data_IF_013533102246
#
_entry.id   IF_013533102246
#
_cell.length_a   1.000
_cell.length_b   1.000
_cell.length_c   1.000
_cell.angle_alpha   90.00
_cell.angle_beta   90.00
_cell.angle_gamma   90.00
#
_symmetry.space_group_name_H-M   'P 1'
#
loop_
_entity.id
_entity.type
_entity.pdbx_description
1 polymer ?
#
# COMPACT_ATOMS: atom_id res chain seq x y z
N UNK A 1 -18.96 1.43 4.46
CA UNK A 1 -17.83 0.59 4.05
C UNK A 1 -16.55 1.51 3.97
N UNK A 2 -15.63 0.61 4.42
CA UNK A 2 -14.33 0.86 4.76
C UNK A 2 -13.68 0.48 3.83
N UNK A 3 -12.22 1.61 3.20
CA UNK A 3 -11.52 1.13 2.05
C UNK A 3 -10.35 1.34 2.70
N UNK A 4 -9.36 0.30 2.50
CA UNK A 4 -7.89 0.41 2.80
C UNK A 4 -6.75 0.76 1.74
N UNK A 5 -6.00 1.33 1.91
CA UNK A 5 -4.94 1.94 0.70
C UNK A 5 -3.72 1.08 1.10
N UNK A 6 -3.68 -0.35 0.50
CA UNK A 6 -2.07 -0.87 0.76
C UNK A 6 -1.17 -0.60 -0.52
N UNK A 7 -0.20 0.07 0.16
CA UNK A 7 0.73 0.67 -0.63
C UNK A 7 2.10 -0.44 -0.87
N UNK A 8 2.46 -0.82 -2.23
CA UNK A 8 3.71 -1.51 -2.05
C UNK A 8 4.59 -0.93 -3.36
N UNK A 9 5.75 -1.13 -3.29
CA UNK A 9 7.01 -0.39 -4.20
C UNK A 9 6.06 -1.58 -5.42
N UNK A 10 6.14 -2.22 -5.72
CA UNK A 10 5.15 -3.14 -7.33
C UNK A 10 4.78 -4.22 -6.17
N UNK A 11 3.91 -4.36 -6.91
CA UNK A 11 2.80 -5.44 -6.82
C UNK A 11 3.64 -6.55 -8.03
N UNK A 12 4.17 -7.66 -7.25
CA UNK A 12 4.87 -8.85 -8.13
C UNK A 12 4.38 -9.99 -7.49
N UNK A 13 4.90 -11.17 -7.84
CA UNK A 13 4.82 -12.43 -7.71
C UNK A 13 5.33 -13.18 -6.05
N UNK A 14 5.59 -12.15 -5.25
CA UNK A 14 5.90 -13.03 -3.89
C UNK A 14 5.49 -13.02 -2.92
N UNK A 15 6.04 -13.63 -2.44
CA UNK A 15 5.18 -13.99 -0.54
C UNK A 15 4.06 -13.25 0.02
N UNK A 16 4.68 -11.41 0.31
CA UNK A 16 4.09 -10.84 0.41
C UNK A 16 2.53 -10.33 -0.48
N UNK A 17 2.91 -10.59 -1.27
CA UNK A 17 1.29 -10.11 -2.66
C UNK A 17 0.29 -11.30 -2.33
N UNK A 18 1.15 -12.54 -2.09
CA UNK A 18 0.36 -13.68 -1.88
C UNK A 18 -0.17 -13.05 -0.29
N UNK A 19 0.45 -13.17 0.27
CA UNK A 19 -0.04 -13.15 1.76
C UNK A 19 -1.18 -11.79 1.93
N UNK A 20 -0.98 -10.78 1.26
CA UNK A 20 -1.97 -9.68 1.18
C UNK A 20 -3.29 -10.55 0.47
N UNK A 21 -3.01 -10.91 -0.74
CA UNK A 21 -4.19 -11.64 -1.68
C UNK A 21 -5.07 -12.64 -0.67
N UNK A 22 -4.51 -13.14 -0.37
CA UNK A 22 -5.25 -14.56 0.60
C UNK A 22 -6.14 -13.49 1.71
N UNK A 23 -5.74 -12.54 1.94
CA UNK A 23 -6.93 -11.63 3.23
C UNK A 23 -7.74 -11.42 2.09
N UNK A 24 -7.30 -10.65 0.79
CA UNK A 24 -8.48 -10.05 -0.13
C UNK A 24 -9.23 -10.98 -0.25
N UNK A 25 -9.04 -12.02 -0.91
CA UNK A 25 -10.28 -12.87 -1.07
C UNK A 25 -10.90 -13.69 -0.41
N UNK A 26 -10.51 -13.47 1.06
CA UNK A 26 -11.42 -14.26 2.13
C UNK A 26 -12.45 -12.85 2.94
N UNK A 27 -11.93 -11.71 2.90
CA UNK A 27 -12.41 -10.63 3.63
C UNK A 27 -14.06 -10.32 3.32
N UNK A 28 -14.96 -10.00 4.11
CA UNK A 28 -15.91 -9.57 3.55
C UNK A 28 -16.29 -7.79 2.98
N UNK A 29 -16.06 -7.86 1.27
CA UNK A 29 -15.22 -7.10 0.68
C UNK A 29 -16.51 -6.09 0.67
N UNK A 30 -17.64 -6.07 1.28
CA UNK A 30 -19.04 -4.92 1.19
C UNK A 30 -18.78 -4.42 2.34
N UNK A 31 -18.18 -4.39 3.87
CA UNK A 31 -17.87 -4.28 4.42
C UNK A 31 -16.62 -3.32 4.89
N UNK A 32 -15.03 -4.39 4.24
CA UNK A 32 -13.56 -3.83 4.00
C UNK A 32 -13.57 -3.90 2.44
N UNK A 33 -13.36 -2.90 1.91
CA UNK A 33 -12.44 -3.13 0.77
C UNK A 33 -10.70 -2.92 0.20
N UNK A 34 -10.42 -3.76 -0.64
CA UNK A 34 -8.78 -3.16 -0.45
C UNK A 34 -8.34 -2.00 -1.87
N UNK A 35 -7.84 -1.20 -1.72
CA UNK A 35 -7.29 -0.55 -2.91
C UNK A 35 -5.85 -0.83 -2.95
N UNK A 36 -5.11 -0.54 -4.22
CA UNK A 36 -3.92 -0.77 -4.18
C UNK A 36 -2.65 0.13 -4.86
N UNK A 37 -1.76 0.67 -4.44
CA UNK A 37 -0.75 1.73 -5.32
C UNK A 37 0.87 1.10 -5.99
N UNK A 38 1.13 1.46 -6.42
CA UNK A 38 2.43 0.81 -6.46
C UNK A 38 3.20 2.34 -7.07
N UNK A 39 4.71 2.32 -6.96
CA UNK A 39 5.50 3.44 -7.38
C UNK A 39 6.17 2.94 -8.80
N UNK A 40 5.73 1.87 -9.38
CA UNK A 40 6.11 1.92 -10.63
C UNK A 40 5.33 1.72 -11.98
N UNK A 41 5.68 1.82 -12.99
CA UNK A 41 4.71 1.40 -14.09
C UNK A 41 4.17 0.32 -14.71
N UNK A 42 5.26 -0.79 -14.54
CA UNK A 42 4.64 -2.46 -14.68
C UNK A 42 3.11 -2.48 -14.17
N UNK A 43 2.47 -3.07 -15.04
CA UNK A 43 1.52 -3.85 -14.41
C UNK A 43 2.21 -5.19 -13.08
N UNK A 44 0.97 -4.74 -12.04
CA UNK A 44 0.76 -5.98 -11.27
C UNK A 44 0.74 -7.14 -11.68
N UNK A 45 0.85 -8.39 -10.89
CA UNK A 45 1.01 -9.56 -11.33
C UNK A 45 -0.25 -9.92 -11.02
N UNK A 46 -1.47 -9.20 -9.77
CA UNK A 46 -2.54 -9.09 -9.28
C UNK A 46 -3.56 -8.48 -9.83
N UNK A 47 -3.42 -7.69 -10.84
CA UNK A 47 -4.02 -6.53 -11.52
C UNK A 47 -5.35 -6.84 -11.98
N UNK A 48 -5.27 -7.61 -12.64
CA UNK A 48 -6.87 -8.11 -13.30
C UNK A 48 -7.67 -9.01 -11.63
N UNK A 49 -7.00 -9.71 -10.58
CA UNK A 49 -8.18 -10.15 -9.68
C UNK A 49 -8.67 -8.61 -9.15
N UNK A 50 -7.70 -7.94 -8.40
CA UNK A 50 -8.01 -6.87 -7.77
C UNK A 50 -9.01 -6.42 -8.54
N UNK A 51 -9.05 -5.96 -9.51
CA UNK A 51 -10.42 -5.22 -10.46
C UNK A 51 -11.60 -6.30 -10.00
N UNK A 52 -11.49 -7.37 -9.99
CA UNK A 52 -12.38 -8.05 -10.44
C UNK A 52 -12.96 -8.46 -9.01
N UNK A 53 -12.67 -8.09 -8.30
CA UNK A 53 -12.85 -8.36 -6.30
C UNK A 53 -13.41 -6.72 -6.42
N UNK A 54 -13.44 -5.86 -7.57
CA UNK A 54 -14.01 -4.54 -6.84
C UNK A 54 -12.55 -3.62 -6.38
N UNK A 55 -11.52 -3.98 -6.15
CA UNK A 55 -9.97 -2.68 -5.92
C UNK A 55 -10.21 -2.31 -6.71
N UNK A 56 -9.45 -0.72 -6.49
CA UNK A 56 -9.02 0.11 -7.12
C UNK A 56 -7.11 0.03 -7.35
N UNK A 57 -6.63 0.30 -8.42
CA UNK A 57 -5.65 0.24 -8.15
C UNK A 57 -4.60 1.39 -9.10
N UNK A 58 -4.21 2.04 -8.16
CA UNK A 58 -3.44 3.43 -8.55
C UNK A 58 -1.61 2.82 -8.73
N UNK A 59 -1.04 4.10 -9.75
CA UNK A 59 0.31 3.82 -9.96
C UNK A 59 0.98 5.68 -9.33
N UNK A 60 1.86 5.98 -8.99
CA UNK A 60 2.06 7.02 -7.99
C UNK A 60 3.38 6.91 -9.11
N UNK A 61 4.01 8.01 -9.69
CA UNK A 61 5.02 8.66 -10.43
C UNK A 61 6.15 7.50 -9.93
N UNK A 62 6.77 6.92 -10.44
CA UNK A 62 7.86 6.19 -10.56
C UNK A 62 8.90 6.42 -9.79
N UNK A 63 9.36 5.98 -8.61
CA UNK A 63 10.20 6.58 -7.51
C UNK A 63 11.38 6.96 -7.94
N UNK A 64 11.77 6.08 -8.73
CA UNK A 64 13.19 5.95 -8.96
C UNK A 64 13.50 7.57 -10.01
N UNK A 65 12.62 7.57 -10.70
CA UNK A 65 12.73 8.45 -11.97
C UNK A 65 12.14 10.10 -11.10
N UNK A 66 11.58 10.14 -10.16
CA UNK A 66 11.36 11.51 -9.40
C UNK A 66 10.58 11.37 -8.04
N UNK A 67 11.23 10.93 -6.73
CA UNK A 67 10.99 11.04 -5.64
C UNK A 67 9.60 12.00 -5.36
N UNK A 68 9.99 13.27 -5.92
CA UNK A 68 9.30 14.25 -5.26
C UNK A 68 7.87 13.97 -5.73
N UNK A 69 7.99 14.13 -7.33
CA UNK A 69 6.94 13.65 -7.67
C UNK A 69 5.99 12.66 -7.05
N UNK A 70 6.53 11.69 -6.71
CA UNK A 70 5.86 10.09 -6.66
C UNK A 70 5.52 10.59 -4.74
N UNK A 71 5.90 11.17 -4.07
CA UNK A 71 5.22 12.04 -3.22
C UNK A 71 4.27 12.50 -2.64
N UNK A 72 3.95 13.38 -4.25
CA UNK A 72 2.93 14.28 -4.53
C UNK A 72 1.87 13.58 -4.62
N UNK A 73 2.17 12.59 -6.23
CA UNK A 73 1.13 11.68 -6.06
C UNK A 73 0.36 10.87 -5.31
N UNK A 74 1.31 10.19 -4.51
CA UNK A 74 0.87 9.51 -3.05
C UNK A 74 -0.33 10.53 -2.56
N UNK A 75 0.40 11.63 -2.16
CA UNK A 75 -0.30 12.30 -0.89
C UNK A 75 -1.61 13.03 -1.75
N UNK A 76 -1.54 13.09 -3.16
CA UNK A 76 -3.14 13.69 -3.58
C UNK A 76 -3.88 12.38 -3.98
N UNK A 77 -3.69 11.37 -4.10
CA UNK A 77 -4.38 9.74 -3.77
C UNK A 77 -4.92 9.72 -2.47
N UNK A 78 -4.41 9.78 -2.05
CA UNK A 78 -5.00 9.72 -0.57
C UNK A 78 -5.62 10.46 -0.33
N UNK A 79 -5.56 12.16 -0.74
CA UNK A 79 -6.60 13.33 0.03
C UNK A 79 -8.00 12.97 -1.64
N UNK A 80 -7.61 12.74 -2.64
CA UNK A 80 -8.77 12.80 -3.64
C UNK A 80 -9.91 11.97 -3.10
N UNK A 81 -9.26 10.78 -2.15
CA UNK A 81 -10.22 9.43 -2.47
C UNK A 81 -10.47 9.54 -1.15
N UNK A 82 -10.08 10.44 -0.07
CA UNK A 82 -10.10 10.17 1.51
C UNK A 82 -10.25 9.00 1.78
N UNK A 83 -8.58 8.70 1.96
CA UNK A 83 -8.51 7.18 2.50
C UNK A 83 -7.91 7.21 3.72
N UNK A 84 -8.29 7.06 5.39
CA UNK A 84 -8.35 7.30 6.30
C UNK A 84 -7.27 6.26 6.86
N UNK A 85 -7.40 5.05 5.72
CA UNK A 85 -6.82 3.89 6.72
C UNK A 85 -5.29 3.63 5.41
N UNK A 86 -4.05 3.56 5.90
CA UNK A 86 -3.08 3.56 4.79
C UNK A 86 -2.17 2.18 5.26
N UNK A 87 -2.20 1.23 4.65
CA UNK A 87 -1.08 0.12 4.86
C UNK A 87 0.45 -0.25 4.16
N UNK A 88 1.42 0.17 4.14
CA UNK A 88 2.83 -0.04 3.76
C UNK A 88 3.10 -0.90 4.03
N UNK A 89 3.34 -1.90 2.91
CA UNK A 89 4.33 -3.25 3.01
C UNK A 89 5.79 -2.92 2.20
N UNK A 90 6.56 -3.49 3.20
CA UNK A 90 7.57 -3.33 2.70
C UNK A 90 8.80 -3.95 3.30
N UNK A 91 9.92 -4.22 2.70
CA UNK A 91 10.89 -4.89 2.99
C UNK A 91 12.42 -3.96 3.47
N UNK A 92 11.89 -2.39 3.25
CA UNK A 92 12.77 -1.89 3.50
C UNK A 92 12.35 -0.75 4.22
N UNK A 93 13.71 0.31 4.40
CA UNK A 93 13.03 1.84 5.54
C UNK A 93 12.36 2.28 4.81
N UNK A 94 12.32 2.52 3.16
CA UNK A 94 11.98 3.32 2.55
C UNK A 94 9.95 3.73 2.60
N UNK A 95 9.66 2.36 3.56
CA UNK A 95 8.34 2.43 3.24
C UNK A 95 8.05 3.80 4.35
N UNK A 96 8.70 4.24 4.92
CA UNK A 96 8.63 5.65 6.01
C UNK A 96 7.94 6.78 5.29
N UNK A 97 8.95 6.54 3.60
CA UNK A 97 8.50 7.64 3.11
C UNK A 97 7.11 7.98 2.53
N UNK A 98 6.59 6.69 2.04
CA UNK A 98 5.40 6.76 1.46
C UNK A 98 4.01 6.97 2.60
N UNK A 99 4.71 6.32 3.61
CA UNK A 99 3.46 7.10 4.79
C UNK A 99 3.59 8.21 5.21
N UNK A 100 4.48 8.70 5.33
CA UNK A 100 4.71 10.52 5.38
C UNK A 100 3.69 11.16 4.35
N UNK A 101 3.51 10.63 2.55
CA UNK A 101 3.12 11.48 1.99
C UNK A 101 1.64 11.10 2.13
N UNK A 102 1.49 9.48 2.58
CA UNK A 102 0.00 9.36 3.07
C UNK A 102 -0.70 10.57 3.84
N UNK A 103 -0.46 10.38 4.92
CA UNK A 103 -0.07 11.63 6.35
C UNK A 103 -0.74 12.79 5.97
N UNK A 104 0.14 13.30 5.15
CA UNK A 104 -0.70 14.85 4.11
C UNK A 104 -1.43 14.55 3.22
N UNK A 105 -1.38 13.40 2.53
CA UNK A 105 -2.91 13.23 1.93
C UNK A 105 -3.84 13.69 2.97
N UNK A 106 -3.94 13.09 4.46
CA UNK A 106 -5.30 13.39 5.58
C UNK A 106 -5.26 11.89 5.72
N UNK A 107 -4.57 10.95 5.43
CA UNK A 107 -4.25 9.61 6.08
C UNK A 107 -4.07 9.64 7.46
N UNK A 108 -5.15 8.97 8.34
CA UNK A 108 -5.25 9.25 10.15
C UNK A 108 -4.83 8.11 10.51
N UNK A 109 -5.12 7.08 10.00
CA UNK A 109 -4.45 5.28 10.33
C UNK A 109 -2.96 4.94 9.68
N UNK A 110 -1.78 4.86 10.11
CA UNK A 110 -0.59 4.43 9.03
C UNK A 110 -0.33 3.07 9.87
N UNK A 111 -0.22 2.18 8.66
CA UNK A 111 0.54 0.78 9.40
C UNK A 111 1.67 0.76 8.51
N UNK A 112 2.77 0.71 9.37
CA UNK A 112 4.01 -0.19 8.55
C UNK A 112 4.30 -1.69 8.57
N UNK A 113 4.26 -2.20 7.46
CA UNK A 113 4.17 -3.83 7.70
C UNK A 113 5.61 -4.41 6.97
N UNK A 114 6.77 -4.34 7.87
CA UNK A 114 7.71 -5.00 7.61
C UNK A 114 7.63 -6.24 7.48
N UNK A 115 8.01 -7.06 6.10
CA UNK A 115 7.82 -8.59 5.84
C UNK A 115 9.35 -8.66 5.47
N UNK A 116 10.46 -8.33 5.98
CA UNK A 116 11.77 -8.60 6.14
C UNK A 116 12.36 -9.26 6.99
N UNK A 117 12.46 -10.63 7.61
CA UNK A 117 12.79 -10.75 8.67
C UNK A 117 14.49 -10.78 8.71
N UNK A 118 14.65 -9.74 9.38
CA UNK A 118 15.75 -9.72 10.02
C UNK A 118 16.48 -10.33 10.87
N UNK A 119 17.72 -11.53 10.57
CA UNK A 119 18.27 -12.35 11.45
C UNK A 119 18.16 -12.42 12.56
N UNK A 120 17.65 -12.96 13.44
CA UNK A 120 17.60 -12.91 15.12
C UNK A 120 16.78 -11.91 15.45
N UNK A 121 15.65 -11.44 14.61
CA UNK A 121 15.14 -10.01 14.89
C UNK A 121 13.58 -10.41 15.10
N UNK A 122 12.68 -10.46 15.85
CA UNK A 122 11.34 -10.85 15.22
C UNK A 122 10.36 -9.17 15.15
N UNK A 123 11.27 -8.34 14.61
CA UNK A 123 10.09 -7.56 13.99
C UNK A 123 9.26 -7.86 12.79
N UNK A 124 8.13 -6.97 13.03
CA UNK A 124 7.10 -7.60 12.33
C UNK A 124 5.98 -6.14 11.83
N UNK A 125 5.43 -5.66 12.77
CA UNK A 125 4.80 -4.24 12.94
C UNK A 125 4.87 -3.12 13.44
N UNK A 126 4.93 -2.19 12.93
CA UNK A 126 5.13 -0.68 13.63
C UNK A 126 4.07 -0.14 13.11
N UNK A 127 3.32 0.00 14.25
CA UNK A 127 1.75 1.45 13.88
C UNK A 127 2.02 2.59 14.46
N UNK A 128 1.96 3.32 13.13
CA UNK A 128 1.85 4.69 13.48
C UNK A 128 0.33 5.28 13.61
N UNK A 129 0.16 5.64 14.73
CA UNK A 129 -0.94 6.14 15.10
C UNK A 129 -0.88 7.93 15.03
N UNK A 130 -1.85 8.66 14.19
CA UNK A 130 -1.41 10.67 14.32
C UNK A 130 -2.72 10.97 13.87
#
# INVERSE_FOLDING_TARGET
MVRVLHIFHNMGNGGIEHFVMDFYRHIDREKVQFDFLTSVEERGYFDDEILLLGGKIYRAYPLKKNPIKNYRDIARIVQENHYDIVHRHTGSAFGYYDLRAARHGGAKHLILHSHNPQVGKPWIHHVCEK
#
